data_IF_507859366271
#
_entry.id   IF_507859366271
#
_cell.length_a   1.000
_cell.length_b   1.000
_cell.length_c   1.000
_cell.angle_alpha   90.00
_cell.angle_beta   90.00
_cell.angle_gamma   90.00
#
_symmetry.space_group_name_H-M   'P 1'
#
loop_
_entity.id
_entity.type
_entity.pdbx_description
1 polymer ?
#
# COMPACT_ATOMS: atom_id res chain seq x y z
N UNK A 1 -15.32 1.00 -14.66
CA UNK A 1 -14.92 0.34 -13.29
C UNK A 1 -14.30 1.59 -12.45
N UNK A 2 -13.36 2.01 -12.77
CA UNK A 2 -12.87 2.91 -12.14
C UNK A 2 -13.18 4.44 -11.70
N UNK A 3 -14.59 4.33 -12.36
CA UNK A 3 -15.73 5.68 -11.71
C UNK A 3 -16.50 5.66 -10.92
N UNK A 4 -16.60 4.06 -10.33
CA UNK A 4 -17.52 3.89 -9.55
C UNK A 4 -17.47 4.91 -8.08
N UNK A 5 -18.29 5.47 -7.06
CA UNK A 5 -18.24 5.64 -6.34
C UNK A 5 -17.96 5.15 -5.23
N UNK A 6 -16.80 5.86 -4.60
CA UNK A 6 -16.20 5.14 -3.04
C UNK A 6 -17.58 5.95 -1.90
N UNK A 7 -18.19 5.01 -1.93
CA UNK A 7 -19.19 4.84 -0.55
C UNK A 7 -19.64 3.48 -0.88
N UNK A 8 -20.18 3.38 0.10
CA UNK A 8 -20.60 1.93 0.98
C UNK A 8 -21.75 0.87 0.43
N UNK A 9 -22.52 1.83 -0.29
CA UNK A 9 -23.83 0.61 -1.88
C UNK A 9 -22.94 0.29 -2.77
N UNK A 10 -22.15 1.48 -3.25
CA UNK A 10 -21.01 0.92 -4.70
C UNK A 10 -19.89 0.22 -4.14
N UNK A 11 -19.45 -0.68 -2.89
CA UNK A 11 -18.64 -1.06 -2.88
C UNK A 11 -18.08 -2.20 -2.77
N UNK A 12 -19.40 -2.98 -3.73
CA UNK A 12 -19.41 -3.97 -4.07
C UNK A 12 -19.34 -4.39 -5.78
N UNK A 13 -19.24 -3.10 -6.57
CA UNK A 13 -18.77 -3.02 -7.88
C UNK A 13 -17.19 -2.13 -7.65
N UNK A 14 -16.41 -1.93 -6.75
CA UNK A 14 -15.17 -1.03 -6.75
C UNK A 14 -14.20 -2.44 -7.30
N UNK A 15 -14.05 -2.43 -8.34
CA UNK A 15 -13.07 -3.19 -9.38
C UNK A 15 -11.32 -2.60 -8.40
N UNK A 16 -11.07 -1.02 -8.62
CA UNK A 16 -10.28 -0.69 -8.17
C UNK A 16 -9.47 -0.94 -6.80
N UNK A 17 -10.51 -0.98 -5.53
CA UNK A 17 -10.20 -1.56 -4.12
C UNK A 17 -10.23 -2.95 -4.26
N UNK A 18 -10.74 -4.16 -5.16
CA UNK A 18 -10.32 -5.48 -5.11
C UNK A 18 -8.78 -5.60 -5.55
N UNK A 19 -8.56 -4.70 -7.04
CA UNK A 19 -7.47 -4.93 -7.48
C UNK A 19 -6.00 -4.42 -6.46
N UNK A 20 -6.36 -3.09 -5.59
CA UNK A 20 -5.42 -2.71 -4.92
C UNK A 20 -5.17 -3.50 -3.61
N UNK A 21 -6.33 -4.53 -2.99
CA UNK A 21 -5.87 -5.57 -2.29
C UNK A 21 -5.03 -6.80 -2.57
N UNK A 22 -5.39 -7.17 -3.99
CA UNK A 22 -4.53 -7.91 -4.80
C UNK A 22 -3.29 -7.27 -4.75
N UNK A 23 -2.82 -6.36 -4.90
CA UNK A 23 -1.29 -5.57 -5.17
C UNK A 23 -0.40 -5.78 -3.75
N UNK A 24 -1.50 -4.69 -2.77
CA UNK A 24 -1.03 -5.00 -1.27
C UNK A 24 -0.57 -5.96 -0.97
N UNK A 25 -0.98 -7.31 -1.22
CA UNK A 25 -0.97 -8.85 -0.77
C UNK A 25 0.24 -9.14 -1.56
N UNK A 26 0.20 -8.75 -2.75
CA UNK A 26 1.07 -9.17 -3.72
C UNK A 26 2.59 -8.78 -3.68
N UNK A 27 2.54 -7.69 -3.09
CA UNK A 27 3.73 -6.55 -2.78
C UNK A 27 4.76 -7.06 -1.79
N UNK A 28 3.83 -7.75 -0.61
CA UNK A 28 4.58 -8.00 0.36
C UNK A 28 5.28 -9.54 0.00
N UNK A 29 4.99 -10.52 -0.84
CA UNK A 29 5.16 -11.80 -1.35
C UNK A 29 6.45 -11.38 -1.94
N UNK A 30 6.40 -10.21 -2.67
CA UNK A 30 7.02 -9.96 -4.25
C UNK A 30 8.52 -9.78 -2.70
N UNK A 31 8.47 -8.86 -1.49
CA UNK A 31 9.14 -8.43 -0.86
C UNK A 31 9.82 -9.71 -0.15
N UNK A 32 9.13 -10.79 0.36
CA UNK A 32 9.62 -11.61 0.83
C UNK A 32 10.41 -12.57 0.14
N UNK A 33 10.29 -12.85 -1.12
CA UNK A 33 10.97 -13.31 -2.44
C UNK A 33 12.14 -13.02 -2.40
N UNK A 34 12.29 -11.27 -2.81
CA UNK A 34 13.76 -10.78 -2.08
C UNK A 34 14.37 -10.51 -1.39
N UNK A 35 13.89 -10.74 -0.09
CA UNK A 35 14.34 -10.76 1.20
C UNK A 35 15.66 -11.03 1.58
N UNK A 36 15.76 -12.52 1.17
CA UNK A 36 16.87 -13.48 1.94
C UNK A 36 16.91 -13.89 2.79
N UNK A 37 16.03 -13.69 3.86
CA UNK A 37 15.91 -13.68 5.50
C UNK A 37 14.77 -13.67 5.53
N UNK A 38 14.25 -14.59 7.30
CA UNK A 38 12.94 -14.58 7.66
C UNK A 38 12.37 -13.78 7.99
N UNK A 39 11.14 -13.20 7.54
CA UNK A 39 9.84 -12.63 7.80
C UNK A 39 9.42 -12.42 9.60
N UNK A 40 9.61 -13.73 10.13
CA UNK A 40 8.95 -14.21 11.22
C UNK A 40 10.56 -14.03 12.47
N UNK A 41 10.42 -14.41 13.26
CA UNK A 41 11.32 -14.64 13.81
C UNK A 41 11.98 -16.45 14.48
N UNK A 42 13.02 -16.58 14.41
CA UNK A 42 13.28 -18.23 14.36
C UNK A 42 14.38 -18.29 15.45
N UNK A 43 14.18 -19.47 15.74
CA UNK A 43 14.94 -20.44 16.50
C UNK A 43 15.72 -21.25 15.96
N UNK A 44 16.85 -21.58 15.78
CA UNK A 44 17.36 -22.28 15.55
C UNK A 44 18.28 -23.12 15.69
N UNK A 45 19.49 -24.47 15.25
CA UNK A 45 20.41 -24.82 15.63
C UNK A 45 21.52 -23.70 15.99
N UNK A 46 21.73 -23.02 15.08
CA UNK A 46 22.63 -21.99 15.21
C UNK A 46 22.67 -20.19 15.69
N UNK A 47 21.47 -20.94 16.61
CA UNK A 47 20.68 -19.69 17.20
C UNK A 47 19.82 -18.69 17.13
N UNK A 48 19.32 -17.69 17.20
CA UNK A 48 17.77 -16.97 17.04
C UNK A 48 18.01 -15.71 16.19
N UNK A 49 17.40 -16.01 15.38
CA UNK A 49 16.77 -14.87 14.45
C UNK A 49 15.83 -14.42 14.80
N UNK A 50 16.36 -12.71 14.55
CA UNK A 50 14.98 -11.42 14.93
C UNK A 50 14.19 -11.71 13.54
N UNK A 51 12.85 -11.06 13.76
CA UNK A 51 11.97 -10.61 12.60
C UNK A 51 12.14 -9.94 12.01
N UNK A 52 12.10 -9.64 10.73
CA UNK A 52 11.81 -8.26 9.66
C UNK A 52 10.93 -7.55 10.49
N UNK A 53 11.82 -6.28 10.59
CA UNK A 53 11.35 -4.70 10.35
C UNK A 53 10.19 -4.80 9.19
N UNK A 54 9.09 -4.58 8.92
CA UNK A 54 8.33 -4.01 7.64
C UNK A 54 7.80 -2.79 7.64
N UNK A 55 8.38 -1.55 7.26
CA UNK A 55 7.33 -0.15 7.79
C UNK A 55 6.32 -0.01 6.35
N UNK A 56 4.82 -0.07 6.28
CA UNK A 56 3.99 0.57 5.02
C UNK A 56 4.04 1.46 5.18
N UNK A 57 4.07 2.45 3.95
CA UNK A 57 3.73 3.84 3.78
C UNK A 57 2.69 4.34 3.07
N UNK A 58 1.43 4.70 3.35
CA UNK A 58 0.13 4.50 2.99
C UNK A 58 -0.90 3.47 3.24
N UNK A 59 -2.33 3.65 4.26
CA UNK A 59 -3.29 2.65 5.31
C UNK A 59 -4.31 3.02 4.33
N UNK A 60 -4.41 2.76 2.84
CA UNK A 60 -5.47 2.56 2.20
C UNK A 60 -5.61 0.61 1.96
N UNK A 61 -6.28 0.31 0.72
CA UNK A 61 -6.95 -0.76 0.71
C UNK A 61 -5.53 -1.34 0.41
N UNK A 62 -4.87 -0.99 -0.17
CA UNK A 62 -3.30 -1.86 -0.98
C UNK A 62 -2.71 -1.40 0.38
N UNK A 63 -2.75 -0.62 1.53
CA UNK A 63 -1.55 -0.28 2.60
C UNK A 63 -2.15 -1.31 3.44
N UNK A 64 -3.71 -1.15 3.98
CA UNK A 64 -4.15 -2.61 5.18
C UNK A 64 -3.85 -3.82 4.48
N UNK A 65 -3.99 -4.34 3.23
CA UNK A 65 -3.99 -5.76 2.47
C UNK A 65 -2.73 -6.14 3.10
N UNK A 66 -1.56 -4.93 2.77
CA UNK A 66 0.11 -5.71 3.33
C UNK A 66 0.37 -5.99 4.30
N UNK A 67 -0.18 -4.37 5.64
CA UNK A 67 -0.21 -4.56 6.93
C UNK A 67 -0.72 -6.29 7.12
N UNK A 68 -1.77 -6.87 7.08
CA UNK A 68 -1.99 -7.80 7.97
C UNK A 68 -1.31 -8.88 7.03
N UNK A 69 -0.71 -9.05 5.77
CA UNK A 69 -0.27 -9.94 5.18
C UNK A 69 1.11 -9.92 5.86
N UNK A 70 1.63 -8.74 6.18
CA UNK A 70 3.20 -8.73 6.80
C UNK A 70 3.05 -8.96 8.56
N UNK A 71 2.22 -8.74 9.15
CA UNK A 71 1.59 -9.47 10.49
C UNK A 71 1.64 -10.75 10.40
N UNK A 72 0.94 -11.50 9.12
CA UNK A 72 0.47 -12.71 9.35
C UNK A 72 2.09 -13.84 8.77
N UNK A 73 2.57 -12.98 7.98
CA UNK A 73 4.24 -13.46 7.86
C UNK A 73 4.95 -13.40 10.05
N UNK A 74 4.38 -12.45 10.43
CA UNK A 74 5.32 -12.69 11.73
C UNK A 74 6.27 -11.61 11.93
N UNK A 75 6.30 -10.69 10.69
CA UNK A 75 7.27 -9.38 10.76
C UNK A 75 6.53 -8.81 11.80
N UNK A 76 8.01 -7.59 11.89
CA UNK A 76 7.28 -6.10 13.20
C UNK A 76 6.76 -5.41 11.98
N UNK A 77 5.76 -4.77 12.43
CA UNK A 77 4.79 -3.99 10.85
C UNK A 77 4.63 -2.94 11.51
N UNK A 78 5.63 -1.83 10.84
CA UNK A 78 4.93 -0.39 10.80
C UNK A 78 4.55 0.12 10.04
N UNK A 79 3.40 1.30 10.26
CA UNK A 79 2.74 1.62 9.09
C UNK A 79 2.41 3.03 9.38
N UNK A 80 2.41 3.67 8.00
CA UNK A 80 2.29 5.54 8.27
C UNK A 80 1.34 5.64 7.57
N UNK A 81 0.27 6.82 7.66
CA UNK A 81 -0.86 7.25 6.72
C UNK A 81 -0.83 8.98 7.48
N UNK A 82 -0.62 9.37 6.12
CA UNK A 82 -0.87 11.25 6.91
C UNK A 82 -2.17 11.21 7.14
N UNK A 83 -3.67 10.13 7.46
CA UNK A 83 -4.51 10.67 8.29
C UNK A 83 -4.65 9.86 9.36
N UNK A 84 -4.62 10.49 10.79
CA UNK A 84 -4.72 10.06 11.75
C UNK A 84 -5.65 8.66 11.93
N UNK A 85 -7.19 9.11 11.62
CA UNK A 85 -8.37 8.40 11.72
C UNK A 85 -7.77 6.88 11.55
N UNK A 86 -6.93 6.31 10.28
CA UNK A 86 -6.62 5.24 10.13
C UNK A 86 -5.99 5.02 11.05
N UNK A 87 -5.09 5.23 11.91
CA UNK A 87 -4.05 4.81 12.85
C UNK A 87 -4.87 3.09 14.02
N UNK A 88 -6.19 3.81 14.69
CA UNK A 88 -6.87 2.14 15.02
C UNK A 88 -7.04 1.32 14.46
N UNK A 89 -7.22 1.44 13.42
CA UNK A 89 -7.68 -0.09 11.97
C UNK A 89 -5.99 -0.28 12.01
N UNK A 90 -5.08 -0.18 11.82
CA UNK A 90 -4.09 0.08 11.67
C UNK A 90 -3.16 -1.41 13.17
N UNK A 91 -3.55 -0.68 14.19
CA UNK A 91 -3.50 -0.90 15.25
C UNK A 91 -3.91 -2.37 15.67
N UNK A 92 -5.23 -2.21 15.04
CA UNK A 92 -6.07 -3.14 15.22
C UNK A 92 -5.49 -4.73 14.44
N UNK A 93 -5.07 -4.51 13.35
CA UNK A 93 -4.36 -5.35 12.26
C UNK A 93 -2.90 -5.87 13.06
N UNK A 94 -2.06 -5.72 14.31
CA UNK A 94 -0.98 -5.69 14.76
C UNK A 94 -0.04 -5.01 14.64
N UNK A 95 0.09 -4.01 13.82
CA UNK A 95 0.86 -3.32 13.40
C UNK A 95 0.74 -1.56 13.71
N UNK A 96 2.43 -1.10 14.15
CA UNK A 96 2.31 0.19 15.08
C UNK A 96 2.43 1.28 14.33
N UNK A 97 1.46 2.04 14.53
CA UNK A 97 1.20 3.62 13.68
C UNK A 97 2.00 4.24 14.28
N UNK A 98 3.04 4.85 12.99
CA UNK A 98 4.24 5.85 13.01
C UNK A 98 3.27 7.62 13.43
N UNK A 99 3.51 7.66 14.27
CA UNK A 99 2.82 9.26 14.61
C UNK A 99 4.17 10.21 14.53
N UNK A 100 3.87 11.08 13.41
CA UNK A 100 4.94 12.33 13.79
C UNK A 100 4.56 13.36 14.96
N UNK A 101 5.70 13.90 15.33
CA UNK A 101 5.82 14.85 16.07
C UNK A 101 5.01 16.69 15.75
N UNK A 102 3.97 16.72 15.18
CA UNK A 102 3.79 17.60 14.62
C UNK A 102 2.18 18.20 14.48
N UNK A 103 1.47 18.77 15.49
CA UNK A 103 0.62 19.55 15.93
C UNK A 103 -0.10 20.36 14.52
N UNK A 104 -0.54 19.92 13.39
CA UNK A 104 -1.63 20.28 12.37
C UNK A 104 -2.65 19.74 12.76
N UNK A 105 -3.72 20.70 12.16
CA UNK A 105 -5.22 20.49 11.93
C UNK A 105 -5.05 19.76 11.22
N UNK A 106 -5.15 18.09 11.35
CA UNK A 106 -5.63 17.42 10.79
C UNK A 106 -7.05 17.28 9.75
N UNK A 107 -7.33 17.91 8.30
CA UNK A 107 -8.02 17.70 7.88
C UNK A 107 -8.57 16.38 7.69
N UNK A 108 -10.10 16.44 8.09
CA UNK A 108 -10.55 14.95 7.72
C UNK A 108 -10.90 13.94 6.28
N UNK A 109 -10.56 12.93 6.02
CA UNK A 109 -10.27 12.74 5.09
C UNK A 109 -11.33 11.87 4.28
N UNK A 110 -12.77 11.84 5.07
CA UNK A 110 -14.12 11.88 4.50
C UNK A 110 -14.71 12.96 3.65
N UNK A 111 -13.71 14.20 3.65
CA UNK A 111 -13.95 15.03 2.01
C UNK A 111 -13.54 14.70 1.13
N UNK A 112 -12.37 13.73 1.08
CA UNK A 112 -11.41 13.50 -0.08
C UNK A 112 -11.91 12.28 -0.31
N UNK A 113 -12.75 11.49 -0.38
CA UNK A 113 -12.99 10.04 -0.77
C UNK A 113 -12.05 9.07 -0.40
N UNK A 114 -11.33 9.26 1.19
CA UNK A 114 -10.61 8.32 1.29
C UNK A 114 -9.46 8.78 0.79
N UNK A 115 -8.80 9.54 -0.10
CA UNK A 115 -7.35 9.59 -0.10
C UNK A 115 -7.08 11.12 0.68
N UNK A 116 -5.63 11.27 0.66
CA UNK A 116 -4.78 11.93 1.22
C UNK A 116 -4.68 13.24 0.32
N UNK A 117 -5.23 14.84 1.26
CA UNK A 117 -4.81 15.97 0.76
C UNK A 117 -3.86 16.02 0.58
N UNK A 118 -3.00 17.55 -0.10
CA UNK A 118 -1.80 18.09 0.12
C UNK A 118 -1.27 18.66 0.85
N UNK A 119 -0.74 17.98 2.23
CA UNK A 119 0.11 18.46 3.32
C UNK A 119 1.02 19.53 3.07
N UNK A 120 0.98 20.23 3.83
CA UNK A 120 1.60 21.20 4.47
C UNK A 120 3.09 20.88 3.90
N UNK A 121 4.22 22.03 3.69
CA UNK A 121 5.44 22.05 3.84
C UNK A 121 6.40 21.55 5.00
N UNK A 122 6.08 22.14 6.16
CA UNK A 122 6.65 21.78 7.25
C UNK A 122 6.18 20.45 7.96
N UNK A 123 4.79 19.93 7.40
CA UNK A 123 4.19 18.44 7.52
C UNK A 123 5.14 17.61 6.86
N UNK A 124 5.01 17.96 5.39
CA UNK A 124 6.29 16.76 5.17
C UNK A 124 7.45 17.08 5.05
N UNK A 125 8.44 18.39 5.86
CA UNK A 125 9.70 18.38 6.48
C UNK A 125 9.34 17.08 7.54
N UNK A 126 8.37 17.31 8.17
CA UNK A 126 8.55 16.54 9.62
C UNK A 126 8.55 15.29 9.09
N UNK A 127 7.27 14.61 8.17
CA UNK A 127 7.09 13.30 7.60
C UNK A 127 8.70 12.55 6.93
N UNK A 128 9.44 13.32 6.30
CA UNK A 128 10.47 12.98 5.95
C UNK A 128 12.01 12.96 6.63
N UNK A 129 12.26 13.24 7.57
CA UNK A 129 12.53 13.25 8.91
C UNK A 129 12.71 12.39 9.69
N UNK A 130 10.87 12.26 9.76
CA UNK A 130 10.74 10.84 10.17
C UNK A 130 11.26 9.44 9.79
N UNK A 131 10.94 9.46 8.48
CA UNK A 131 11.24 8.31 7.80
C UNK A 131 13.18 8.39 7.18
N UNK A 132 13.86 9.28 7.67
CA UNK A 132 15.02 9.33 7.59
C UNK A 132 15.40 8.35 8.78
N UNK A 133 14.75 8.54 9.86
CA UNK A 133 15.43 8.41 11.27
C UNK A 133 14.84 6.76 10.61
N UNK A 134 13.63 6.08 10.15
CA UNK A 134 13.51 5.21 10.26
C UNK A 134 14.51 4.08 9.24
N UNK A 135 15.02 4.62 8.32
CA UNK A 135 15.30 4.16 7.17
C UNK A 135 16.28 3.22 7.76
N UNK A 136 17.64 3.01 8.56
CA UNK A 136 18.61 2.43 8.90
C UNK A 136 17.90 1.32 9.67
N UNK A 137 16.69 1.81 10.25
CA UNK A 137 15.96 0.67 11.33
C UNK A 137 15.72 -0.49 10.25
N UNK A 138 14.59 -0.35 9.61
CA UNK A 138 13.81 -0.85 8.65
C UNK A 138 14.47 -1.56 7.74
N UNK A 139 13.63 -3.25 7.26
CA UNK A 139 14.41 -4.28 6.17
C UNK A 139 13.48 -3.96 4.90
N UNK A 140 12.41 -3.94 5.21
CA UNK A 140 11.59 -3.77 4.13
C UNK A 140 10.93 -2.15 3.91
N UNK A 141 10.65 -1.70 2.87
CA UNK A 141 9.94 -0.40 2.45
C UNK A 141 8.39 -1.27 1.66
N UNK A 142 7.61 -0.95 1.81
CA UNK A 142 6.29 -0.76 0.75
C UNK A 142 5.28 0.04 0.98
N UNK A 143 5.48 0.82 0.01
CA UNK A 143 4.99 2.40 -0.73
C UNK A 143 3.49 2.35 -1.59
N UNK A 144 2.73 2.94 -1.11
CA UNK A 144 1.13 2.59 -1.67
C UNK A 144 0.29 4.34 -1.93
N UNK A 145 1.37 5.48 -1.90
CA UNK A 145 0.96 6.47 -1.52
C UNK A 145 0.33 7.32 -2.85
N UNK A 146 -0.60 6.97 -2.96
CA UNK A 146 -1.38 7.46 -4.23
C UNK A 146 -2.48 8.74 -4.25
N UNK A 147 -2.12 9.86 -5.44
CA UNK A 147 -2.68 11.37 -5.30
C UNK A 147 -3.51 10.98 -6.35
N UNK A 148 -5.46 10.90 -6.55
CA UNK A 148 -5.57 11.08 -7.73
C UNK A 148 -5.28 12.39 -9.01
N UNK A 149 -5.10 11.72 -9.90
CA UNK A 149 -4.94 12.61 -11.33
C UNK A 149 -3.29 13.28 -10.98
N UNK A 150 -2.56 12.91 -10.17
CA UNK A 150 -1.35 13.99 -9.96
C UNK A 150 0.12 12.63 -9.99
N UNK A 151 1.25 12.60 -10.09
CA UNK A 151 2.21 12.19 -9.98
C UNK A 151 2.06 11.83 -8.43
N UNK A 152 2.79 10.93 -8.24
CA UNK A 152 2.86 10.18 -6.52
C UNK A 152 4.16 11.02 -6.17
N UNK A 153 3.52 11.24 -4.31
CA UNK A 153 4.90 12.20 -3.97
C UNK A 153 5.72 11.50 -3.02
N UNK A 154 6.96 11.56 -3.70
CA UNK A 154 8.56 11.52 -3.36
C UNK A 154 7.86 11.14 -2.16
N UNK A 155 8.77 10.38 -1.30
CA UNK A 155 8.25 9.70 0.41
C UNK A 155 9.57 8.82 0.79
N UNK A 156 10.24 8.58 -0.20
CA UNK A 156 11.26 7.79 0.02
C UNK A 156 12.38 8.00 -0.73
N UNK A 157 13.21 9.47 -0.46
CA UNK A 157 14.76 9.71 -1.17
C UNK A 157 15.57 9.13 -1.06
N UNK A 158 17.03 9.39 -2.30
CA UNK A 158 18.06 8.43 -2.71
C UNK A 158 19.14 8.61 -1.43
N UNK A 159 18.93 9.58 -0.12
CA UNK A 159 19.74 9.24 1.12
C UNK A 159 19.09 8.23 1.92
N UNK A 160 17.59 8.08 2.21
CA UNK A 160 17.18 7.03 2.44
C UNK A 160 17.21 5.38 2.27
N UNK A 161 17.56 5.18 0.97
CA UNK A 161 17.55 4.57 0.59
C UNK A 161 19.28 4.07 0.70
N UNK A 162 19.85 4.47 0.71
CA UNK A 162 21.87 4.63 0.61
C UNK A 162 22.16 4.46 2.28
N UNK A 163 21.14 4.96 2.99
CA UNK A 163 21.27 4.57 4.68
C UNK A 163 20.29 3.12 5.21
N UNK A 164 19.76 2.19 4.04
CA UNK A 164 19.13 1.14 4.43
C UNK A 164 19.93 0.26 4.61
N UNK A 165 19.86 -0.88 5.40
CA UNK A 165 20.74 -2.12 5.31
C UNK A 165 21.21 -2.73 4.19
N UNK A 166 22.34 -3.02 3.38
CA UNK A 166 22.14 -4.36 2.36
C UNK A 166 21.20 -5.63 2.50
N UNK A 167 20.82 -5.75 1.48
CA UNK A 167 19.82 -6.93 1.31
C UNK A 167 18.20 -6.28 1.53
N UNK A 168 18.01 -5.35 2.12
CA UNK A 168 17.20 -4.57 2.47
C UNK A 168 16.47 -4.31 1.10
N UNK A 169 14.33 -4.33 1.30
CA UNK A 169 13.75 -4.65 0.03
C UNK A 169 12.63 -3.11 -0.06
N UNK A 170 12.83 -2.72 -0.98
CA UNK A 170 11.46 -1.72 -1.11
C UNK A 170 10.34 -2.44 -2.14
N UNK A 171 9.70 -2.23 -2.26
CA UNK A 171 8.10 -2.54 -3.06
C UNK A 171 7.38 -1.26 -3.29
N UNK A 172 7.55 -0.59 -4.52
CA UNK A 172 6.81 0.76 -4.72
C UNK A 172 5.68 0.35 -5.99
N UNK A 173 4.07 0.14 -4.74
CA UNK A 173 2.66 0.13 -5.57
C UNK A 173 2.79 1.97 -6.36
N UNK A 174 3.75 2.68 -5.93
CA UNK A 174 3.06 4.26 -7.02
C UNK A 174 3.92 4.65 -8.64
N UNK A 175 4.95 3.07 -8.58
CA UNK A 175 5.74 3.49 -9.89
C UNK A 175 4.86 3.54 -11.24
N UNK A 176 4.08 3.43 -11.48
CA UNK A 176 3.01 3.64 -12.64
C UNK A 176 2.72 5.37 -12.97
N UNK A 177 3.10 5.79 -11.10
CA UNK A 177 2.72 7.71 -11.57
C UNK A 177 4.02 8.14 -10.63
N UNK A 178 5.05 7.44 -11.47
CA UNK A 178 6.40 8.36 -10.87
C UNK A 178 6.85 7.53 -9.49
N UNK A 179 6.70 6.58 -8.69
CA UNK A 179 6.71 5.95 -7.84
C UNK A 179 7.44 7.14 -6.59
N UNK A 180 6.77 6.36 -5.67
CA UNK A 180 7.27 7.60 -4.20
C UNK A 180 8.56 6.98 -3.85
N UNK A 181 9.25 5.88 -4.24
CA UNK A 181 10.49 5.82 -4.06
C UNK A 181 11.26 6.68 -5.19
N UNK A 182 12.58 7.47 -5.09
CA UNK A 182 13.06 8.28 -6.14
C UNK A 182 13.99 7.62 -6.83
N UNK A 183 14.40 6.33 -7.02
CA UNK A 183 15.04 5.49 -7.59
C UNK A 183 14.41 4.04 -8.14
N UNK A 184 13.02 4.24 -8.05
CA UNK A 184 12.21 3.23 -8.64
C UNK A 184 12.37 3.63 -10.22
N UNK A 185 12.18 2.52 -10.81
CA UNK A 185 12.20 2.32 -12.17
C UNK A 185 10.82 1.37 -12.72
N UNK A 186 10.29 2.08 -13.23
CA UNK A 186 8.52 1.66 -13.66
C UNK A 186 8.72 -0.20 -14.73
N UNK A 187 8.09 -1.06 -14.42
CA UNK A 187 8.09 -2.27 -14.50
C UNK A 187 9.66 -3.16 -14.23
N UNK A 188 10.36 -2.07 -13.23
CA UNK A 188 11.80 -3.11 -13.32
C UNK A 188 12.04 -3.53 -11.65
N UNK A 189 12.81 -4.63 -11.48
CA UNK A 189 13.70 -4.42 -10.32
C UNK A 189 15.23 -4.44 -10.72
N UNK A 190 15.02 -3.22 -9.68
CA UNK A 190 16.68 -2.77 -9.72
C UNK A 190 17.64 -3.21 -8.37
N UNK A 191 18.78 -3.39 -8.25
CA UNK A 191 19.24 -3.20 -7.19
C UNK A 191 20.86 -2.27 -7.23
N UNK A 192 20.20 -1.88 -5.95
CA UNK A 192 21.44 -0.24 -5.79
C UNK A 192 23.30 -1.24 -5.60
N UNK A 193 23.56 0.05 -5.16
CA UNK A 193 24.99 -0.36 -5.03
C UNK A 193 25.41 -0.75 -3.59
N UNK A 194 25.02 0.45 -2.27
CA UNK A 194 24.15 -0.56 -1.19
C UNK A 194 23.11 -1.75 -1.48
N UNK A 195 23.59 -2.71 -2.48
CA UNK A 195 22.58 -4.12 -2.19
C UNK A 195 21.32 -3.92 -1.97
N UNK A 196 20.74 -2.50 -2.16
CA UNK A 196 18.85 -2.85 -1.70
C UNK A 196 17.97 -3.12 -2.85
N UNK A 197 17.46 -3.73 -2.79
CA UNK A 197 16.55 -4.64 -4.21
C UNK A 197 15.06 -3.32 -4.53
N UNK A 198 15.04 -2.82 -5.37
CA UNK A 198 13.59 -1.82 -5.42
C UNK A 198 13.11 -2.46 -6.73
N UNK A 199 11.60 -2.86 -6.53
CA UNK A 199 10.57 -3.50 -7.09
C UNK A 199 9.45 -2.58 -7.31
N UNK A 200 9.78 -1.90 -8.95
CA UNK A 200 8.74 -0.88 -9.59
C UNK A 200 7.56 -1.20 -10.36
N UNK A 201 6.93 -2.73 -9.90
CA UNK A 201 6.00 -3.48 -10.87
C UNK A 201 4.61 -2.40 -10.95
N UNK A 202 4.25 -2.58 -12.28
CA UNK A 202 2.91 -1.97 -12.11
C UNK A 202 1.99 -3.55 -12.35
N UNK A 203 2.08 -4.22 -12.41
CA UNK A 203 1.12 -5.72 -13.12
C UNK A 203 0.76 -5.95 -11.79
N UNK A 204 1.02 -5.66 -10.44
CA UNK A 204 1.04 -6.72 -9.37
C UNK A 204 -0.96 -7.82 -8.93
N UNK A 205 -1.83 -7.02 -9.71
CA UNK A 205 -2.70 -7.67 -9.57
C UNK A 205 -2.89 -8.90 -10.86
N UNK A 206 -2.27 -9.02 -11.95
CA UNK A 206 -2.07 -9.81 -13.24
C UNK A 206 -1.18 -10.81 -12.54
N UNK A 207 -0.25 -10.51 -11.65
CA UNK A 207 0.70 -12.06 -11.19
C UNK A 207 0.02 -13.11 -10.39
N UNK A 208 -1.52 -12.35 -9.99
CA UNK A 208 -2.37 -13.35 -9.39
C UNK A 208 -3.91 -13.48 -10.56
N UNK A 209 -3.37 -13.74 -11.59
CA UNK A 209 -4.45 -13.75 -12.36
C UNK A 209 -5.57 -14.75 -12.38
N UNK A 210 -5.77 -15.87 -11.67
CA UNK A 210 -7.26 -16.40 -11.10
C UNK A 210 -7.88 -15.71 -9.98
N UNK A 211 -7.14 -14.74 -8.95
CA UNK A 211 -7.93 -14.00 -8.16
C UNK A 211 -8.41 -12.61 -8.64
N UNK A 212 -7.48 -12.15 -9.39
CA UNK A 212 -8.02 -10.59 -9.71
C UNK A 212 -9.45 -11.03 -10.98
N UNK A 213 -9.27 -12.49 -11.75
CA UNK A 213 -10.36 -12.76 -12.31
C UNK A 213 -11.59 -12.68 -11.52
N UNK A 214 -11.31 -13.24 -10.62
CA UNK A 214 -12.54 -13.85 -10.02
C UNK A 214 -13.09 -12.73 -9.61
N UNK A 215 -12.68 -11.52 -8.56
CA UNK A 215 -12.70 -10.80 -8.26
C UNK A 215 -13.49 -9.63 -8.85
N UNK A 216 -12.46 -9.51 -10.27
CA UNK A 216 -12.80 -8.64 -10.98
C UNK A 216 -14.45 -8.76 -11.43
N UNK A 217 -14.44 -9.97 -11.74
CA UNK A 217 -15.99 -10.47 -12.41
C UNK A 217 -16.93 -10.30 -11.72
N UNK A 218 -16.91 -10.79 -10.01
CA UNK A 218 -17.71 -10.19 -9.27
C UNK A 218 -17.88 -9.04 -8.83
N UNK A 219 -17.33 -8.57 -9.26
CA UNK A 219 -17.42 -6.61 -9.35
C UNK A 219 -18.65 -6.22 -10.51
N UNK A 220 -17.94 -7.02 -11.74
CA UNK A 220 -19.18 -6.27 -12.97
C UNK A 220 -20.34 -7.39 -12.57
N UNK A 221 -20.85 -8.34 -12.29
CA UNK A 221 -21.67 -9.35 -11.68
C UNK A 221 -22.42 -8.21 -10.99
N UNK A 222 -21.89 -7.90 -10.15
CA UNK A 222 -22.69 -7.11 -9.30
C UNK A 222 -23.28 -5.55 -9.68
N UNK A 223 -22.42 -4.69 -10.52
CA UNK A 223 -23.37 -3.79 -11.65
C UNK A 223 -24.21 -3.91 -12.33
N UNK A 224 -23.94 -5.21 -12.85
CA UNK A 224 -25.02 -5.86 -13.89
C UNK A 224 -27.02 -5.62 -13.05
N UNK A 225 -26.43 -6.77 -11.89
CA UNK A 225 -27.40 -7.03 -11.30
C UNK A 225 -28.14 -5.85 -10.64
N UNK A 226 -27.18 -4.64 -10.25
CA UNK A 226 -28.10 -2.89 -10.11
C UNK A 226 -28.58 -2.66 -11.48
N UNK A 227 -28.10 -2.82 -12.48
CA UNK A 227 -28.08 -2.58 -13.68
C UNK A 227 -29.73 -2.53 -13.87
N UNK A 228 -29.67 -4.24 -13.68
CA UNK A 228 -31.09 -5.22 -14.49
C UNK A 228 -31.81 -5.82 -13.16
N UNK A 229 -32.25 -4.95 -12.01
CA UNK A 229 -32.94 -5.66 -10.84
C UNK A 229 -33.74 -6.82 -10.95
N UNK A 230 -34.49 -6.06 -12.32
CA UNK A 230 -36.07 -7.02 -12.45
C UNK A 230 -36.00 -8.65 -12.75
N UNK A 231 -34.41 -8.73 -13.87
CA UNK A 231 -33.92 -10.05 -14.69
C UNK A 231 -34.89 -10.14 -15.50
N UNK A 232 -35.40 -9.15 -16.32
CA UNK A 232 -36.32 -9.35 -17.55
C UNK A 232 -35.55 -8.75 -18.60
N UNK A 233 -34.65 -8.60 -18.95
CA UNK A 233 -33.71 -8.50 -19.91
C UNK A 233 -33.66 -7.34 -19.98
N UNK A 234 -34.29 -6.10 -19.35
CA UNK A 234 -34.45 -4.52 -19.83
C UNK A 234 -33.26 -4.05 -19.28
N UNK A 235 -32.18 -2.92 -19.07
CA UNK A 235 -31.13 -2.26 -18.68
C UNK A 235 -31.61 -0.77 -18.14
N UNK A 236 -31.81 -1.01 -16.81
CA UNK A 236 -31.99 0.50 -15.89
C UNK A 236 -30.47 0.98 -15.94
N UNK A 237 -30.12 2.26 -17.24
CA UNK A 237 -28.89 3.41 -16.52
C UNK A 237 -28.69 4.13 -15.79
N UNK A 238 -30.25 4.65 -15.24
CA UNK A 238 -30.15 4.94 -13.75
C UNK A 238 -29.63 4.32 -12.34
N UNK A 239 -28.03 4.68 -12.10
CA UNK A 239 -27.33 4.17 -10.93
C UNK A 239 -27.89 5.26 -9.54
N UNK A 240 -29.06 5.89 -9.96
CA UNK A 240 -28.85 7.07 -8.64
C UNK A 240 -29.53 6.44 -7.57
N UNK A 241 -29.62 4.83 -7.46
CA UNK A 241 -29.93 4.45 -5.98
C UNK A 241 -28.82 3.83 -5.44
N UNK A 242 -27.68 4.16 -6.36
CA UNK A 242 -26.26 3.49 -6.06
C UNK A 242 -25.81 4.21 -4.62
#
# INVERSE_FOLDING_TARGET
MEMVPRISRAQKMDALSSMANIAGYRAVIEASNNFGRFFTGQVTAAGKVPPAKVLIIGAGVAGLAAIGTATSLGAITYAFDVRPEVAEQVESMGAEFVYLDFEEQQQDGAKTGGYASVSSPEFREAQLAKFRELAPEVDIVITTALIPNREAPELWTADMVKSMKPGSVIVDLAAEKGGNCKLTVLDEKIVTDNEVTIVGYSDFPSRMAAQASNLYSTNIRHMISDLAPEKDGEINLSLIHI
#
